data_IF_213549579553
#
_entry.id   IF_213549579553
#
_cell.length_a   1.000
_cell.length_b   1.000
_cell.length_c   1.000
_cell.angle_alpha   90.00
_cell.angle_beta   90.00
_cell.angle_gamma   90.00
#
_symmetry.space_group_name_H-M   'P 1'
#
loop_
_entity.id
_entity.type
_entity.pdbx_description
1 polymer ?
#
# COMPACT_ATOMS: atom_id res chain seq x y z
N UNK A 1 -29.93 18.65 -5.24
CA UNK A 1 -28.73 18.06 -5.43
C UNK A 1 -29.17 16.46 -4.82
N UNK A 2 -29.12 15.54 -5.15
CA UNK A 2 -28.69 13.97 -4.22
C UNK A 2 -27.58 14.09 -4.10
N UNK A 3 -27.16 13.82 -2.89
CA UNK A 3 -25.90 13.46 -2.22
C UNK A 3 -25.65 12.02 -2.49
N UNK A 4 -24.80 11.40 -3.46
CA UNK A 4 -24.12 10.36 -3.69
C UNK A 4 -23.76 9.84 -2.53
N UNK A 5 -24.32 8.88 -1.68
CA UNK A 5 -23.40 8.52 -0.26
C UNK A 5 -22.42 7.73 -0.81
N UNK A 6 -21.47 8.26 0.00
CA UNK A 6 -19.82 7.72 -0.37
C UNK A 6 -19.99 6.36 -0.14
N UNK A 7 -19.25 5.51 -1.17
CA UNK A 7 -18.79 4.44 -1.07
C UNK A 7 -17.38 3.85 -0.45
N UNK A 8 -18.08 3.02 1.12
CA UNK A 8 -16.70 2.99 1.63
C UNK A 8 -16.28 1.55 0.95
N UNK A 9 -15.60 0.99 1.10
CA UNK A 9 -14.48 0.00 0.62
C UNK A 9 -13.65 -0.88 1.87
N UNK A 10 -13.94 -2.04 1.85
CA UNK A 10 -13.30 -2.52 2.70
C UNK A 10 -12.04 -3.08 2.37
N UNK A 11 -10.13 -2.61 3.12
CA UNK A 11 -9.16 -3.31 2.48
C UNK A 11 -8.61 -4.37 3.39
N UNK A 12 -8.66 -6.07 3.15
CA UNK A 12 -8.08 -6.66 4.26
C UNK A 12 -6.24 -6.62 3.82
N UNK A 13 -5.69 -6.80 5.17
CA UNK A 13 -3.99 -6.86 5.17
C UNK A 13 -3.62 -8.14 6.08
N UNK A 14 -4.58 -8.83 6.21
CA UNK A 14 -4.01 -10.14 7.03
C UNK A 14 -2.80 -10.70 6.32
N UNK A 15 -2.84 -11.07 4.87
CA UNK A 15 -1.11 -11.59 4.39
C UNK A 15 -0.48 -10.46 4.35
N UNK A 16 -0.37 -8.95 4.37
CA UNK A 16 0.78 -9.04 4.55
C UNK A 16 1.29 -7.79 6.02
N UNK A 17 0.38 -6.95 6.81
CA UNK A 17 0.16 -6.72 7.88
C UNK A 17 0.05 -7.88 9.22
N UNK A 18 -0.80 -8.40 9.07
CA UNK A 18 -0.67 -9.43 9.69
C UNK A 18 -0.06 -10.58 10.08
N UNK A 19 0.68 -10.75 8.70
CA UNK A 19 1.79 -11.82 8.99
C UNK A 19 3.56 -10.83 9.31
N UNK A 20 3.28 -9.77 9.86
CA UNK A 20 4.57 -9.38 10.42
C UNK A 20 3.87 -9.57 11.94
N UNK A 21 2.97 -10.21 12.65
CA UNK A 21 2.78 -10.60 13.77
C UNK A 21 3.73 -11.28 14.30
N UNK A 22 4.68 -11.94 15.19
CA UNK A 22 5.74 -12.74 15.69
C UNK A 22 4.87 -14.29 15.97
N UNK A 23 5.78 -14.91 14.93
CA UNK A 23 5.49 -16.29 14.76
C UNK A 23 4.42 -16.34 14.14
N UNK A 24 3.73 -16.08 13.45
CA UNK A 24 2.70 -16.05 12.10
C UNK A 24 3.93 -15.71 10.92
N UNK A 25 3.44 -16.86 9.98
CA UNK A 25 3.80 -17.28 8.85
C UNK A 25 3.37 -17.77 7.71
N UNK A 26 3.04 -17.60 6.71
CA UNK A 26 2.14 -18.15 5.59
C UNK A 26 3.05 -18.95 4.67
N UNK A 27 2.95 -20.23 3.95
CA UNK A 27 3.39 -20.45 2.34
C UNK A 27 2.69 -19.97 1.12
N UNK A 28 3.49 -19.83 0.00
CA UNK A 28 2.43 -19.25 -1.12
C UNK A 28 1.20 -20.00 -1.07
N UNK A 29 0.81 -21.01 -0.56
CA UNK A 29 -0.57 -21.74 -1.00
C UNK A 29 -1.50 -21.36 0.25
N UNK A 30 -1.01 -21.03 1.46
CA UNK A 30 -1.67 -20.63 2.51
C UNK A 30 -2.28 -19.37 2.11
N UNK A 31 -1.27 -18.37 1.35
CA UNK A 31 -1.64 -16.99 1.00
C UNK A 31 -2.71 -17.01 0.05
N UNK A 32 -2.75 -17.95 -0.67
CA UNK A 32 -3.48 -18.14 -2.00
C UNK A 32 -4.98 -18.71 -1.21
N UNK A 33 -4.83 -19.38 -0.51
CA UNK A 33 -6.02 -20.38 0.36
C UNK A 33 -6.78 -18.30 0.91
N UNK A 34 -6.50 -18.18 1.94
CA UNK A 34 -6.89 -16.97 2.43
C UNK A 34 -6.90 -15.92 1.34
N UNK A 35 -6.31 -15.54 0.57
CA UNK A 35 -6.68 -14.44 -0.67
C UNK A 35 -8.03 -14.97 -1.14
N UNK A 36 -8.65 -16.22 -1.27
CA UNK A 36 -9.52 -16.33 -1.89
C UNK A 36 -10.63 -16.46 -1.03
N UNK A 37 -10.48 -17.23 0.21
CA UNK A 37 -11.59 -16.82 1.20
C UNK A 37 -12.01 -15.28 1.85
N UNK A 38 -10.92 -14.22 1.04
CA UNK A 38 -11.38 -13.16 2.02
C UNK A 38 -11.97 -12.44 0.21
N UNK A 39 -11.50 -12.83 -0.40
CA UNK A 39 -12.06 -12.31 -1.88
C UNK A 39 -13.25 -12.94 -2.61
N UNK A 40 -13.32 -14.19 -2.45
CA UNK A 40 -14.48 -14.77 -2.64
C UNK A 40 -16.22 -15.27 -1.61
N UNK A 41 -14.97 -15.26 -0.29
CA UNK A 41 -16.66 -15.78 0.61
C UNK A 41 -16.46 -14.46 1.16
N UNK A 42 -15.84 -13.51 1.84
CA UNK A 42 -16.29 -12.89 2.89
C UNK A 42 -16.07 -11.39 1.31
N UNK A 43 -15.63 -11.34 0.84
CA UNK A 43 -16.36 -10.33 -0.71
C UNK A 43 -15.71 -8.80 0.36
N UNK A 44 -14.06 -9.03 0.71
CA UNK A 44 -13.53 -7.91 0.70
C UNK A 44 -13.40 -7.10 -0.22
N UNK A 45 -13.82 -5.59 -0.36
CA UNK A 45 -13.01 -4.69 -2.00
C UNK A 45 -12.02 -5.02 -2.44
N UNK A 46 -10.40 -4.89 -1.22
CA UNK A 46 -9.31 -5.07 -1.68
C UNK A 46 -8.50 -6.33 -0.78
N UNK A 47 -7.53 -6.78 -1.05
CA UNK A 47 -6.41 -7.17 -0.19
C UNK A 47 -4.96 -6.59 -0.71
N UNK A 48 -4.50 -6.81 0.23
CA UNK A 48 -2.73 -6.23 0.41
C UNK A 48 -2.42 -7.86 0.78
N UNK A 49 -1.31 -8.29 -0.48
CA UNK A 49 -0.98 -9.86 -0.19
C UNK A 49 0.62 -9.67 0.48
N UNK A 50 1.06 -9.05 -0.04
CA UNK A 50 2.35 -8.94 0.41
C UNK A 50 3.03 -7.47 0.36
N UNK A 51 4.61 -7.73 1.06
CA UNK A 51 5.50 -6.37 0.87
C UNK A 51 6.69 -6.76 -0.39
N UNK A 52 6.73 -6.05 -1.47
CA UNK A 52 7.48 -6.03 -2.37
C UNK A 52 9.37 -6.79 -1.96
N UNK A 53 9.83 -7.34 -2.94
CA UNK A 53 11.01 -7.33 -2.31
C UNK A 53 11.61 -8.39 -0.92
N UNK A 54 10.45 -8.63 -0.20
CA UNK A 54 10.81 -9.60 1.20
C UNK A 54 11.86 -10.81 0.93
N UNK A 55 11.04 -12.15 0.13
CA UNK A 55 11.60 -12.87 -0.63
C UNK A 55 11.09 -13.53 -1.94
N UNK A 56 11.80 -14.66 -2.35
CA UNK A 56 11.51 -15.12 -2.98
C UNK A 56 9.77 -16.21 -3.20
N UNK A 57 9.93 -16.12 -2.16
CA UNK A 57 8.36 -17.03 -1.43
C UNK A 57 7.52 -16.43 -1.48
N UNK A 58 7.85 -15.27 -1.50
CA UNK A 58 6.25 -13.76 -1.23
C UNK A 58 6.08 -13.61 -2.93
N UNK A 59 7.20 -13.10 -3.69
CA UNK A 59 7.44 -13.49 -5.43
C UNK A 59 6.51 -14.67 -5.56
N UNK A 60 6.55 -15.74 -5.11
CA UNK A 60 5.78 -16.86 -5.65
C UNK A 60 4.37 -16.69 -5.47
N UNK A 61 3.91 -16.22 -4.09
CA UNK A 61 2.43 -16.35 -3.62
C UNK A 61 2.00 -15.14 -4.14
N UNK A 62 2.57 -14.18 -4.17
CA UNK A 62 1.95 -13.25 -5.44
C UNK A 62 1.84 -13.25 -6.23
N UNK A 63 2.42 -14.18 -7.09
CA UNK A 63 2.31 -14.55 -8.23
C UNK A 63 0.89 -15.31 -9.14
N UNK A 64 1.08 -16.52 -7.68
CA UNK A 64 0.25 -17.30 -7.45
C UNK A 64 -1.18 -16.64 -7.54
N UNK A 65 -1.52 -15.74 -6.71
CA UNK A 65 -2.61 -15.04 -6.30
C UNK A 65 -3.06 -14.65 -7.53
N UNK A 66 -1.91 -13.23 -8.07
CA UNK A 66 -2.44 -12.74 -9.56
C UNK A 66 -3.05 -13.62 -10.68
N UNK A 67 -2.18 -14.66 -10.78
CA UNK A 67 -2.82 -15.85 -11.74
C UNK A 67 -4.23 -16.27 -11.49
N UNK A 68 -4.52 -16.92 -10.17
CA UNK A 68 -5.90 -17.03 -9.78
C UNK A 68 -6.73 -16.06 -9.99
N UNK A 69 -6.12 -14.63 -9.35
CA UNK A 69 -7.64 -13.56 -9.72
C UNK A 69 -7.71 -13.21 -10.80
N UNK A 70 -6.64 -12.90 -11.52
CA UNK A 70 -6.94 -12.90 -12.96
C UNK A 70 -8.18 -14.02 -13.90
N UNK A 71 -7.97 -14.85 -13.79
CA UNK A 71 -9.02 -15.61 -14.56
C UNK A 71 -10.25 -15.81 -13.79
N UNK A 72 -10.39 -15.25 -12.59
CA UNK A 72 -11.76 -14.49 -12.09
C UNK A 72 -12.16 -13.14 -11.95
N UNK A 73 -11.23 -12.02 -12.53
CA UNK A 73 -12.10 -10.55 -12.91
C UNK A 73 -11.49 -9.94 -11.49
N UNK A 74 -10.40 -10.77 -10.72
CA UNK A 74 -10.69 -10.15 -9.07
C UNK A 74 -9.06 -9.55 -8.97
N UNK A 75 -8.74 -9.50 -10.22
CA UNK A 75 -7.25 -8.89 -10.28
C UNK A 75 -6.85 -7.72 -10.10
N UNK A 76 -7.66 -6.58 -10.17
CA UNK A 76 -7.95 -5.01 -9.40
C UNK A 76 -8.06 -4.98 -7.92
N UNK A 77 -8.33 -5.73 -7.33
CA UNK A 77 -8.60 -6.05 -5.97
C UNK A 77 -7.34 -6.48 -4.95
N UNK A 78 -6.29 -6.76 -6.04
CA UNK A 78 -5.17 -7.56 -5.27
C UNK A 78 -4.28 -6.73 -5.45
N UNK A 79 -3.68 -5.93 -4.42
CA UNK A 79 -2.44 -4.79 -3.99
C UNK A 79 -0.86 -5.34 -3.16
N UNK A 80 -0.42 -4.50 -3.77
CA UNK A 80 1.18 -5.12 -3.17
C UNK A 80 1.84 -3.71 -2.58
N UNK A 81 2.30 -4.04 -1.38
CA UNK A 81 3.07 -2.52 -0.73
C UNK A 81 4.18 -2.37 -1.52
N UNK A 82 4.95 -1.64 -1.85
CA UNK A 82 6.06 -0.99 -2.63
C UNK A 82 6.44 0.16 -2.15
N UNK A 83 8.41 0.61 -1.98
CA UNK A 83 8.64 1.39 -1.46
C UNK A 83 9.34 2.48 -2.58
N UNK A 84 9.48 3.37 -2.14
CA UNK A 84 9.90 4.91 -3.24
C UNK A 84 11.67 4.45 -2.58
N UNK A 85 11.70 3.38 -3.88
CA UNK A 85 13.23 2.79 -4.37
C UNK A 85 13.61 2.82 -5.53
N UNK A 86 12.76 3.86 -6.74
CA UNK A 86 13.27 4.17 -7.91
C UNK A 86 12.55 3.21 -8.54
N UNK A 87 12.74 2.10 -9.66
CA UNK A 87 11.95 1.39 -10.06
C UNK A 87 11.86 -0.01 -9.29
N UNK A 88 12.71 -0.49 -8.21
CA UNK A 88 12.90 -1.74 -8.32
C UNK A 88 12.03 -2.61 -7.50
N UNK A 89 10.69 -1.45 -6.62
CA UNK A 89 9.18 -2.42 -6.10
C UNK A 89 8.60 -2.53 -7.48
N UNK A 90 8.48 -1.82 -8.21
CA UNK A 90 7.30 -1.28 -8.85
C UNK A 90 7.75 -2.76 -10.02
N UNK A 91 9.01 -3.20 -10.71
CA UNK A 91 9.41 -3.54 -11.15
C UNK A 91 9.37 -5.07 -10.45
N UNK A 92 9.54 -5.62 -9.67
CA UNK A 92 9.18 -6.51 -9.01
C UNK A 92 7.67 -6.72 -8.69
N UNK A 93 6.87 -5.60 -8.66
CA UNK A 93 5.32 -6.17 -8.12
C UNK A 93 5.03 -6.43 -9.50
N UNK A 94 5.37 -5.41 -10.89
CA UNK A 94 4.79 -5.65 -12.13
C UNK A 94 5.27 -7.04 -12.47
N UNK A 95 6.86 -7.87 -12.45
CA UNK A 95 6.89 -9.12 -12.75
C UNK A 95 6.01 -10.32 -11.61
N UNK A 96 5.44 -9.96 -10.80
CA UNK A 96 4.40 -10.83 -10.18
C UNK A 96 3.19 -11.14 -11.02
N UNK A 97 2.93 -10.18 -12.08
CA UNK A 97 1.61 -10.19 -12.85
C UNK A 97 0.52 -9.14 -11.89
N UNK A 98 1.28 -8.93 -10.33
CA UNK A 98 0.24 -7.43 -10.11
C UNK A 98 -0.09 -6.05 -11.05
N UNK A 99 -1.14 -5.30 -10.40
CA UNK A 99 -1.06 -4.71 -11.58
C UNK A 99 -2.00 -2.98 -10.25
N UNK A 100 -1.29 -3.46 -8.90
CA UNK A 100 -1.82 -2.23 -8.33
C UNK A 100 -0.41 -2.27 -6.79
N UNK A 101 -0.16 -0.93 -6.59
CA UNK A 101 1.16 -0.76 -5.63
C UNK A 101 0.45 0.20 -4.84
N UNK A 102 0.63 -0.30 -3.30
CA UNK A 102 0.30 0.59 -2.24
C UNK A 102 1.76 1.10 -2.07
N UNK A 103 2.14 2.19 -2.22
CA UNK A 103 3.17 3.22 -2.17
C UNK A 103 3.40 3.57 -0.43
N UNK A 104 4.54 3.01 -0.36
CA UNK A 104 4.56 4.05 1.02
C UNK A 104 5.52 4.67 1.44
N UNK A 105 5.33 6.04 1.97
CA UNK A 105 5.63 7.44 1.67
C UNK A 105 5.28 7.60 3.14
N UNK A 106 6.38 8.65 3.43
CA UNK A 106 6.33 9.18 4.86
C UNK A 106 5.82 10.62 4.88
N UNK A 107 4.63 10.28 5.73
CA UNK A 107 3.53 11.45 6.04
C UNK A 107 4.07 12.07 7.71
N UNK A 108 5.07 12.52 7.94
CA UNK A 108 5.85 13.43 9.19
C UNK A 108 6.89 13.85 8.55
N UNK A 109 7.25 15.13 8.82
CA UNK A 109 8.51 15.97 9.05
C UNK A 109 9.54 15.09 8.83
N UNK A 110 9.48 14.65 10.66
CA UNK A 110 10.29 13.47 11.59
C UNK A 110 10.93 12.52 10.78
N UNK A 111 9.58 11.71 10.08
CA UNK A 111 10.13 10.61 9.67
C UNK A 111 10.75 10.52 7.96
N UNK A 112 10.54 11.82 7.11
CA UNK A 112 11.39 12.67 6.47
C UNK A 112 12.46 13.02 6.68
N UNK A 113 12.90 13.48 7.00
CA UNK A 113 14.32 14.01 7.59
C UNK A 113 14.82 13.23 8.63
N UNK A 114 14.76 12.22 9.50
CA UNK A 114 15.20 11.48 10.56
C UNK A 114 15.62 10.37 9.97
N UNK A 115 14.61 9.62 9.17
CA UNK A 115 14.71 8.35 8.89
C UNK A 115 15.16 8.26 7.30
N UNK A 116 14.44 8.91 6.44
CA UNK A 116 15.11 8.78 5.36
C UNK A 116 16.46 9.54 4.77
N UNK A 117 16.36 10.86 5.70
CA UNK A 117 17.53 12.16 5.79
C UNK A 117 17.81 12.39 4.52
N UNK A 118 16.14 13.13 3.84
CA UNK A 118 15.93 13.86 2.91
C UNK A 118 15.19 14.89 3.17
N UNK A 119 15.50 15.76 2.33
CA UNK A 119 14.08 17.03 2.38
C UNK A 119 13.14 17.23 1.78
N UNK A 120 12.32 17.87 2.31
CA UNK A 120 10.36 17.88 1.63
C UNK A 120 10.18 17.43 0.53
N UNK A 121 11.05 18.40 -0.76
CA UNK A 121 11.61 18.60 -1.76
C UNK A 121 11.74 17.35 -2.23
N UNK A 122 13.34 16.85 -2.04
CA UNK A 122 13.65 15.58 -2.68
C UNK A 122 12.41 14.17 -2.62
N UNK A 123 12.35 14.39 -0.97
CA UNK A 123 10.79 13.26 -1.09
C UNK A 123 9.65 13.10 -1.61
N UNK A 124 9.04 14.53 -2.53
CA UNK A 124 8.30 14.85 -3.27
C UNK A 124 8.72 14.40 -4.59
N UNK A 125 9.63 14.57 -4.88
CA UNK A 125 9.89 14.06 -6.13
C UNK A 125 10.81 12.69 -6.36
N UNK A 126 10.78 12.49 -5.34
CA UNK A 126 11.19 10.76 -5.53
C UNK A 126 9.73 9.95 -5.61
N UNK A 127 8.73 10.38 -4.75
CA UNK A 127 7.15 9.79 -5.07
C UNK A 127 6.57 9.83 -6.18
N UNK A 128 7.11 11.43 -6.39
CA UNK A 128 6.36 11.58 -8.37
C UNK A 128 6.91 10.81 -9.16
N UNK A 129 8.61 10.33 -9.16
CA UNK A 129 9.22 9.77 -10.02
C UNK A 129 8.72 8.04 -10.15
N UNK A 130 8.24 7.53 -8.64
CA UNK A 130 7.90 6.31 -9.09
C UNK A 130 6.18 6.12 -9.10
N UNK A 131 5.17 7.22 -8.77
CA UNK A 131 4.06 7.22 -9.48
C UNK A 131 4.11 7.29 -10.75
N UNK A 132 4.82 8.34 -11.48
CA UNK A 132 5.00 8.14 -12.92
C UNK A 132 5.43 7.27 -13.61
N UNK A 133 6.80 6.40 -13.30
CA UNK A 133 7.16 5.19 -13.61
C UNK A 133 5.98 3.66 -14.19
N UNK A 134 5.35 4.14 -12.35
CA UNK A 134 4.28 2.81 -12.05
C UNK A 134 3.25 2.58 -13.18
N UNK A 135 2.76 3.97 -13.22
CA UNK A 135 1.67 4.76 -14.11
C UNK A 135 2.11 3.98 -15.75
N UNK A 136 3.32 4.49 -16.49
CA UNK A 136 3.69 3.78 -17.41
C UNK A 136 3.86 2.47 -17.76
N UNK A 137 4.24 1.92 -16.54
CA UNK A 137 4.21 0.36 -16.63
C UNK A 137 2.59 -0.29 -16.42
N UNK A 138 1.49 0.98 -16.85
CA UNK A 138 -0.18 0.15 -16.80
C UNK A 138 -0.32 -0.36 -15.48
N UNK A 139 0.29 0.27 -14.05
CA UNK A 139 0.25 -0.09 -12.59
C UNK A 139 -0.78 0.90 -12.13
N UNK A 140 -2.09 0.51 -11.58
CA UNK A 140 -2.44 1.60 -9.99
C UNK A 140 -1.66 1.92 -9.09
N UNK A 141 -1.60 3.37 -8.78
CA UNK A 141 -1.30 3.62 -7.34
C UNK A 141 -2.08 3.86 -6.57
N UNK A 142 -1.82 3.84 -5.18
CA UNK A 142 -2.20 4.22 -3.62
C UNK A 142 -0.96 4.28 -3.11
N UNK A 143 -0.86 5.52 -2.52
CA UNK A 143 -0.07 5.67 -1.46
C UNK A 143 -0.54 5.53 0.35
N UNK A 144 0.43 5.18 0.79
CA UNK A 144 0.26 5.08 2.72
C UNK A 144 1.20 6.11 2.60
N UNK A 145 0.35 7.17 3.51
CA UNK A 145 1.08 8.42 4.45
C UNK A 145 1.20 7.98 6.00
N UNK A 146 2.36 7.26 6.15
CA UNK A 146 2.91 6.72 7.41
C UNK A 146 3.02 8.08 8.14
N UNK A 147 2.70 7.38 9.35
CA UNK A 147 2.75 8.39 10.67
C UNK A 147 1.93 10.08 10.53
N UNK A 148 0.79 9.87 9.69
CA UNK A 148 0.11 10.69 9.03
C UNK A 148 -0.04 11.57 10.35
N UNK A 149 -1.09 10.96 11.67
CA UNK A 149 -1.81 11.92 12.75
C UNK A 149 -0.41 12.72 13.30
N UNK A 150 0.79 12.19 13.66
CA UNK A 150 2.23 13.43 14.27
C UNK A 150 2.29 13.76 13.30
N UNK A 151 2.10 13.68 11.71
CA UNK A 151 2.52 14.68 10.68
C UNK A 151 1.82 15.96 11.02
N UNK A 152 0.34 15.77 11.09
CA UNK A 152 -0.47 16.57 10.92
C UNK A 152 -0.83 17.42 12.27
N UNK A 153 -0.03 17.05 13.45
CA UNK A 153 0.13 17.31 14.87
C UNK A 153 1.38 18.09 14.54
N UNK A 154 2.69 17.84 14.20
CA UNK A 154 3.91 18.54 14.23
C UNK A 154 4.16 19.24 13.34
N UNK A 155 4.11 18.91 12.20
CA UNK A 155 4.21 19.38 10.68
C UNK A 155 3.47 19.71 9.73
N UNK A 156 2.42 20.30 9.91
CA UNK A 156 1.21 20.51 8.89
C UNK A 156 1.62 20.95 7.76
N UNK A 157 2.20 21.84 7.42
CA UNK A 157 3.15 22.30 6.64
C UNK A 157 3.21 21.54 5.37
N UNK A 158 4.16 20.81 6.09
CA UNK A 158 4.65 19.66 4.66
C UNK A 158 4.21 18.68 4.64
N UNK A 159 2.82 18.10 5.29
CA UNK A 159 1.94 17.28 5.09
C UNK A 159 0.86 17.95 3.77
N UNK A 160 0.66 19.22 3.96
CA UNK A 160 -0.07 20.13 3.09
C UNK A 160 0.74 20.34 1.42
N UNK A 161 2.01 20.31 1.98
CA UNK A 161 3.32 20.43 0.79
C UNK A 161 3.10 19.58 0.24
N UNK A 162 2.95 18.19 0.46
CA UNK A 162 3.13 16.91 -0.26
C UNK A 162 2.28 16.50 -0.48
N UNK A 163 0.84 16.42 -0.04
CA UNK A 163 -0.30 16.13 -0.53
C UNK A 163 -0.36 17.32 -1.67
N UNK A 164 -0.28 18.54 -1.71
CA UNK A 164 -0.74 19.26 -2.91
C UNK A 164 0.18 18.86 -4.30
N UNK A 165 1.15 19.09 -3.93
CA UNK A 165 2.14 18.05 -5.10
C UNK A 165 1.54 16.84 -5.72
N UNK A 166 1.42 15.86 -4.63
CA UNK A 166 1.12 14.27 -5.32
C UNK A 166 -0.67 14.34 -5.79
N UNK A 167 -1.74 15.81 -5.88
CA UNK A 167 -3.24 15.58 -6.27
C UNK A 167 -2.76 15.85 -8.09
N UNK A 168 -1.53 16.07 -8.23
CA UNK A 168 -1.39 16.43 -9.34
C UNK A 168 -0.94 15.67 -10.51
N UNK A 169 -0.57 14.15 -10.01
CA UNK A 169 -0.38 13.03 -9.99
C UNK A 169 -1.42 12.06 -10.47
N UNK A 170 -1.34 10.91 -10.88
CA UNK A 170 -2.24 10.16 -11.35
C UNK A 170 -2.46 8.79 -9.86
N UNK A 171 -2.83 9.40 -9.25
CA UNK A 171 -3.03 8.36 -7.31
C UNK A 171 -4.02 8.19 -7.60
N UNK A 172 -4.57 6.86 -7.41
CA UNK A 172 -5.84 6.37 -7.15
C UNK A 172 -6.51 6.82 -5.56
N UNK A 173 -5.42 6.25 -4.27
CA UNK A 173 -6.39 6.34 -3.36
C UNK A 173 -5.12 7.05 -2.31
N UNK A 174 -5.67 7.55 -1.70
CA UNK A 174 -4.65 8.55 -0.40
C UNK A 174 -5.18 7.94 1.14
N UNK A 175 -3.71 6.72 1.79
CA UNK A 175 -4.39 6.28 2.57
C UNK A 175 -3.45 6.71 3.63
N UNK A 176 -4.07 7.27 5.01
CA UNK A 176 -3.32 7.99 6.03
C UNK A 176 -3.20 7.18 7.48
N UNK A 177 -2.19 6.59 7.40
CA UNK A 177 -1.77 5.72 8.46
C UNK A 177 -1.84 6.44 9.73
N UNK A 178 -1.79 5.44 11.07
CA UNK A 178 -1.38 5.99 12.08
C UNK A 178 -1.39 5.14 12.90
N UNK A 179 -0.42 5.40 13.73
CA UNK A 179 -0.33 4.29 15.03
C UNK A 179 -0.65 4.85 16.17
N UNK A 180 -0.97 5.80 16.52
CA UNK A 180 -1.37 6.71 17.84
C UNK A 180 -2.81 6.50 17.97
N UNK A 181 -4.29 6.21 17.33
CA UNK A 181 -5.63 5.85 17.25
C UNK A 181 -5.99 4.73 16.86
N UNK A 182 -4.72 3.68 16.59
CA UNK A 182 -5.51 2.28 16.85
C UNK A 182 -4.73 0.74 17.95
N UNK A 183 -4.32 1.45 19.24
CA UNK A 183 -4.44 0.99 20.11
C UNK A 183 -5.75 0.77 20.78
N UNK A 184 -6.37 0.28 20.80
CA UNK A 184 -7.48 -0.76 21.45
C UNK A 184 -7.41 -0.46 22.59
N UNK A 185 -8.11 0.37 23.63
CA UNK A 185 -7.39 0.04 25.06
C UNK A 185 -7.24 -1.15 25.39
N UNK A 186 -6.24 -1.95 25.80
CA UNK A 186 -6.01 -3.29 26.48
C UNK A 186 -6.68 -3.22 27.48
N UNK A 187 -7.89 -4.09 27.56
CA UNK A 187 -8.09 -4.48 29.17
C UNK A 187 -7.73 -5.34 29.86
N UNK A 188 -6.82 -4.46 30.70
CA UNK A 188 -5.65 -5.47 31.43
C UNK A 188 -7.14 -6.24 32.37
#
# INVERSE_FOLDING_TARGET
MKYKQPQIEIMDTTLRDGEQTSGVSFVPHEKLMIARLLLEELKVDRVEVASARVSDGEFDAVKMICDWAARRNLLPRVEVLGFVDGHTSVDWIHATGCRVINLLCKGSLKHCTCQLRKTPEEHIEDIIGVVNYANEQDMEVNIYLEDWSNGMKDSPEYVFQMVDALMHTNIKRYMSVSYTHLTLPTIA
#
